data_IF_287754098500
#
_entry.id   IF_287754098500
#
_cell.length_a   1.000
_cell.length_b   1.000
_cell.length_c   1.000
_cell.angle_alpha   90.00
_cell.angle_beta   90.00
_cell.angle_gamma   90.00
#
_symmetry.space_group_name_H-M   'P 1'
#
loop_
_entity.id
_entity.type
_entity.pdbx_description
1 polymer ?
#
# COMPACT_ATOMS: atom_id res chain seq x y z
N UNK A 1 7.69 11.79 2.85
CA UNK A 1 7.67 10.07 2.53
C UNK A 1 6.48 9.75 3.71
N UNK A 2 5.95 9.59 4.32
CA UNK A 2 4.83 8.76 5.33
C UNK A 2 3.61 9.32 4.38
N UNK A 3 3.79 10.45 4.22
CA UNK A 3 2.23 10.86 3.25
C UNK A 3 2.07 10.34 1.91
N UNK A 4 3.21 10.40 1.55
CA UNK A 4 3.29 9.59 -0.21
C UNK A 4 2.87 8.42 -0.35
N UNK A 5 3.17 7.66 0.64
CA UNK A 5 2.40 6.31 1.31
C UNK A 5 1.52 6.23 1.49
N UNK A 6 0.50 6.89 2.20
CA UNK A 6 -1.05 7.22 2.62
C UNK A 6 -1.58 7.36 1.31
N UNK A 7 -1.08 8.51 0.60
CA UNK A 7 -1.40 8.73 -0.74
C UNK A 7 -1.94 7.46 -1.48
N UNK A 8 -0.71 7.00 -2.35
CA UNK A 8 -0.86 6.15 -2.93
C UNK A 8 -1.69 4.58 -2.25
N UNK A 9 -1.44 4.80 -0.93
CA UNK A 9 -2.57 3.49 -0.89
C UNK A 9 -4.10 3.68 -0.73
N UNK A 10 -4.19 5.57 -0.72
CA UNK A 10 -5.51 6.00 -1.12
C UNK A 10 -5.92 5.69 -2.64
N UNK A 11 -4.66 6.26 -3.30
CA UNK A 11 -4.92 5.66 -4.81
C UNK A 11 -5.39 4.66 -5.12
N UNK A 12 -4.59 3.81 -4.87
CA UNK A 12 -4.49 2.23 -5.09
C UNK A 12 -6.48 1.34 -4.46
N UNK A 13 -6.83 1.87 -3.70
CA UNK A 13 -7.89 1.49 -3.22
C UNK A 13 -8.95 2.00 -3.89
N UNK A 14 -8.90 3.35 -4.27
CA UNK A 14 -10.13 4.33 -4.97
C UNK A 14 -9.52 4.07 -6.53
N UNK A 15 -8.85 2.96 -7.36
CA UNK A 15 -8.31 2.28 -8.19
C UNK A 15 -8.13 3.65 -9.44
N UNK A 16 -7.18 4.88 -9.15
CA UNK A 16 -6.59 5.99 -9.68
C UNK A 16 -5.28 5.58 -9.44
N UNK A 17 -4.07 5.68 -10.62
CA UNK A 17 -2.51 6.12 -10.64
C UNK A 17 -1.99 6.90 -9.50
N UNK A 18 -1.14 6.40 -8.96
CA UNK A 18 -0.42 7.44 -8.44
C UNK A 18 -0.16 8.86 -8.49
N UNK A 19 0.69 8.84 -9.75
CA UNK A 19 0.84 9.57 -10.50
C UNK A 19 0.24 10.32 -11.23
N UNK A 20 -0.02 11.73 -11.22
CA UNK A 20 -1.02 12.87 -11.40
C UNK A 20 -0.81 12.90 -12.76
N UNK A 21 0.23 12.54 -13.90
CA UNK A 21 0.33 12.97 -14.81
C UNK A 21 -0.69 11.34 -15.57
N UNK A 22 -0.64 10.19 -14.98
CA UNK A 22 -1.44 9.12 -15.42
C UNK A 22 -2.93 9.56 -15.69
N UNK A 23 -3.32 10.27 -14.86
CA UNK A 23 -4.74 10.57 -14.38
C UNK A 23 -5.80 10.98 -15.22
N UNK A 24 -6.63 10.47 -15.43
CA UNK A 24 -7.55 10.67 -16.63
C UNK A 24 -8.19 11.80 -15.78
N UNK A 25 -9.23 12.91 -16.60
CA UNK A 25 -9.96 14.03 -15.75
C UNK A 25 -11.03 12.92 -14.92
N UNK A 26 -12.02 11.98 -15.54
CA UNK A 26 -12.46 11.54 -14.39
C UNK A 26 -11.87 10.95 -12.97
N UNK A 27 -10.81 10.21 -13.20
CA UNK A 27 -9.69 9.90 -12.03
C UNK A 27 -9.40 10.93 -11.20
N UNK A 28 -9.15 12.11 -11.68
CA UNK A 28 -8.90 13.46 -10.92
C UNK A 28 -9.83 13.82 -10.33
N UNK A 29 -10.96 13.45 -11.29
CA UNK A 29 -12.62 14.45 -10.68
C UNK A 29 -11.89 13.61 -9.22
N UNK A 30 -12.87 12.15 -9.33
CA UNK A 30 -13.16 10.72 -8.05
C UNK A 30 -12.44 11.61 -6.97
N UNK A 31 -11.01 11.83 -7.06
CA UNK A 31 -10.23 12.14 -6.03
C UNK A 31 -10.87 13.98 -5.63
N UNK A 32 -10.68 14.91 -6.41
CA UNK A 32 -11.35 16.04 -5.55
C UNK A 32 -12.81 16.07 -4.93
N UNK A 33 -13.55 15.06 -5.71
CA UNK A 33 -14.71 14.60 -5.11
C UNK A 33 -15.03 14.29 -3.12
N UNK A 34 -13.71 13.53 -3.02
CA UNK A 34 -14.05 13.21 -2.01
C UNK A 34 -13.95 14.14 -0.63
N UNK A 35 -13.49 15.45 -0.93
CA UNK A 35 -14.02 16.07 -0.03
C UNK A 35 -15.19 16.63 0.15
N UNK A 36 -15.44 17.25 -1.06
CA UNK A 36 -16.98 17.44 -1.26
C UNK A 36 -17.91 16.96 -0.73
N UNK A 37 -18.11 15.09 -1.21
CA UNK A 37 -18.80 14.55 -0.89
C UNK A 37 -18.68 14.06 0.81
N UNK A 38 -17.89 13.98 1.01
CA UNK A 38 -17.24 13.34 2.69
C UNK A 38 -17.28 14.47 3.48
N UNK A 39 -16.98 16.07 2.87
CA UNK A 39 -16.56 17.33 3.73
C UNK A 39 -15.42 16.91 4.24
N UNK A 40 -15.25 18.50 5.16
CA UNK A 40 -13.42 18.42 5.26
C UNK A 40 -13.47 17.74 6.58
N UNK A 41 -11.79 17.24 7.15
CA UNK A 41 -11.67 16.75 8.08
C UNK A 41 -12.25 17.28 9.19
N UNK A 42 -12.46 16.88 10.36
CA UNK A 42 -13.16 17.41 11.75
C UNK A 42 -11.88 18.38 11.85
N UNK A 43 -12.26 19.64 12.69
CA UNK A 43 -11.25 20.57 13.81
C UNK A 43 -11.16 19.77 14.89
N UNK A 44 -10.42 20.85 15.36
CA UNK A 44 -9.47 19.61 16.57
C UNK A 44 -10.85 20.29 17.72
N UNK A 45 -11.30 21.16 17.64
CA UNK A 45 -13.02 21.46 18.20
C UNK A 45 -14.00 20.59 18.23
N UNK A 46 -13.75 19.72 17.66
CA UNK A 46 -15.51 18.88 17.45
C UNK A 46 -14.63 17.89 17.64
N UNK A 47 -14.08 17.01 18.84
CA UNK A 47 -13.34 16.02 19.41
C UNK A 47 -13.18 14.67 18.25
N UNK A 48 -12.78 15.19 16.88
CA UNK A 48 -12.04 14.44 15.81
C UNK A 48 -10.90 15.25 15.05
N UNK A 49 -9.90 15.54 16.00
CA UNK A 49 -8.94 16.03 15.16
C UNK A 49 -8.37 14.95 13.27
N UNK A 50 -8.56 16.04 12.44
CA UNK A 50 -8.03 15.13 11.47
C UNK A 50 -8.58 14.47 10.55
N UNK A 51 -10.13 13.61 11.72
CA UNK A 51 -10.13 12.91 11.07
C UNK A 51 -11.78 13.30 9.86
N UNK A 52 -11.67 12.16 8.93
CA UNK A 52 -12.59 12.34 7.52
C UNK A 52 -13.78 11.93 8.23
N UNK A 53 -15.02 12.79 7.81
CA UNK A 53 -16.38 12.60 9.07
C UNK A 53 -16.71 11.26 7.90
N UNK A 54 -18.21 10.75 8.61
CA UNK A 54 -18.51 9.56 8.19
C UNK A 54 -18.00 8.22 8.27
N UNK A 55 -16.16 8.25 8.68
CA UNK A 55 -15.31 7.02 8.67
C UNK A 55 -15.60 6.96 10.06
N UNK A 56 -15.56 5.68 10.19
CA UNK A 56 -16.06 4.54 11.42
C UNK A 56 -14.41 3.63 11.54
N UNK A 57 -13.91 4.61 12.09
CA UNK A 57 -11.81 4.36 12.08
C UNK A 57 -11.52 3.25 13.30
N UNK A 58 -12.34 3.62 14.29
CA UNK A 58 -12.53 2.42 15.50
C UNK A 58 -12.78 1.14 15.15
N UNK A 59 -13.96 1.05 13.91
CA UNK A 59 -14.84 -0.32 14.04
C UNK A 59 -14.04 -1.02 12.69
N UNK A 60 -13.17 -0.63 12.36
CA UNK A 60 -12.17 -1.23 11.04
C UNK A 60 -10.57 -1.41 11.55
N UNK A 61 -10.29 -0.41 12.59
CA UNK A 61 -9.17 -0.80 13.05
C UNK A 61 -9.11 -1.25 14.54
N UNK A 62 -10.47 -1.19 15.22
CA UNK A 62 -9.77 -1.50 16.51
C UNK A 62 -9.52 -0.87 17.90
N UNK A 63 -9.26 0.43 17.14
CA UNK A 63 -8.39 1.60 17.80
C UNK A 63 -8.68 2.63 18.05
N UNK A 64 -8.96 3.58 18.58
CA UNK A 64 -9.60 4.58 19.33
C UNK A 64 -8.44 5.52 19.23
N UNK A 65 -8.06 6.69 18.54
CA UNK A 65 -7.06 7.40 18.02
C UNK A 65 -7.65 9.08 19.47
N UNK A 66 -8.89 8.65 19.47
CA UNK A 66 -9.26 10.38 19.48
C UNK A 66 -8.52 10.66 21.22
N UNK A 67 -8.77 9.59 22.17
CA UNK A 67 -8.21 10.02 23.58
C UNK A 67 -6.60 10.56 23.69
N UNK A 68 -6.05 10.60 22.32
CA UNK A 68 -4.64 10.72 22.68
C UNK A 68 -4.56 12.47 22.24
N UNK A 69 -5.43 13.12 21.24
CA UNK A 69 -5.79 14.16 21.15
C UNK A 69 -6.09 15.14 21.82
N UNK A 70 -5.51 15.94 22.54
CA UNK A 70 -5.39 16.97 23.49
C UNK A 70 -6.45 18.56 22.70
N UNK A 71 -7.07 18.73 23.80
CA UNK A 71 -8.83 19.96 23.43
C UNK A 71 -7.42 20.89 22.82
N UNK A 72 -7.76 21.58 21.66
CA UNK A 72 -7.41 22.63 20.71
C UNK A 72 -7.32 23.90 22.31
N UNK A 73 -6.34 24.48 22.47
CA UNK A 73 -5.95 25.79 23.88
C UNK A 73 -6.70 26.67 23.26
N UNK A 74 -5.99 26.84 21.43
CA UNK A 74 -6.03 27.83 20.93
C UNK A 74 -6.49 27.73 18.91
N UNK A 75 -7.15 28.50 18.13
CA UNK A 75 -6.70 28.16 16.54
C UNK A 75 -5.77 27.80 16.26
N UNK A 76 -5.90 26.78 15.50
CA UNK A 76 -4.63 25.93 14.58
C UNK A 76 -3.49 25.31 16.23
N UNK A 77 -3.65 25.34 17.77
CA UNK A 77 -3.44 24.67 17.99
C UNK A 77 -3.63 23.02 18.36
N UNK A 78 -2.74 22.13 17.55
CA UNK A 78 -3.28 20.69 18.19
C UNK A 78 -2.05 20.21 19.23
N UNK A 79 -2.57 19.32 20.23
CA UNK A 79 -1.51 18.49 20.87
C UNK A 79 -1.94 16.93 20.88
N UNK A 80 -0.54 16.25 20.83
CA UNK A 80 -1.02 14.79 20.61
C UNK A 80 -0.11 14.39 22.22
N UNK A 81 -0.92 13.88 22.76
CA UNK A 81 -0.35 13.39 24.29
C UNK A 81 0.73 12.09 24.03
N UNK A 82 1.80 12.41 23.43
CA UNK A 82 2.92 11.14 23.12
C UNK A 82 2.99 10.27 24.18
N UNK A 83 2.87 10.89 25.92
CA UNK A 83 3.24 9.97 26.80
C UNK A 83 2.25 8.94 27.08
N UNK A 84 0.90 9.38 27.22
CA UNK A 84 -0.52 8.81 27.24
C UNK A 84 -0.13 7.45 26.03
N UNK A 85 -0.20 8.07 24.95
CA UNK A 85 -0.16 7.41 23.64
C UNK A 85 1.25 5.45 24.52
N UNK A 86 2.40 6.57 24.43
CA UNK A 86 3.64 5.05 24.69
C UNK A 86 2.81 4.50 25.78
N UNK A 87 2.31 4.88 26.64
CA UNK A 87 1.71 3.75 27.78
C UNK A 87 0.52 3.13 27.50
N UNK A 88 0.17 3.20 26.50
CA UNK A 88 -1.48 2.49 26.30
C UNK A 88 -0.51 1.18 25.18
N UNK A 89 0.77 0.88 24.88
CA UNK A 89 1.03 -0.01 24.02
C UNK A 89 1.38 -0.48 22.50
N UNK A 90 0.37 -0.60 21.75
CA UNK A 90 0.46 -0.47 20.21
C UNK A 90 1.29 0.81 19.61
N UNK A 91 2.31 0.59 19.88
CA UNK A 91 3.53 1.37 19.23
C UNK A 91 4.52 1.14 18.00
N UNK A 92 3.34 -0.02 17.43
CA UNK A 92 3.23 0.26 15.97
C UNK A 92 2.33 0.83 14.98
N UNK A 93 1.18 1.67 15.97
CA UNK A 93 0.83 2.38 14.98
C UNK A 93 1.69 3.57 14.37
N UNK A 94 2.99 3.93 15.08
CA UNK A 94 4.02 5.10 14.65
C UNK A 94 4.56 4.55 13.62
N UNK A 95 4.81 3.39 13.52
CA UNK A 95 5.90 2.50 12.31
C UNK A 95 5.60 3.11 11.14
N UNK A 96 6.42 3.54 10.15
CA UNK A 96 6.56 3.82 8.73
C UNK A 96 5.87 2.95 7.69
N UNK A 97 4.67 2.98 7.44
CA UNK A 97 3.85 1.92 6.60
C UNK A 97 4.63 1.63 4.88
N UNK A 98 5.96 2.23 4.74
CA UNK A 98 6.66 2.15 3.61
C UNK A 98 7.62 0.93 3.71
N UNK A 99 8.53 0.33 4.96
CA UNK A 99 9.43 -0.64 5.15
C UNK A 99 8.86 -2.05 5.13
N UNK A 100 8.81 -2.65 3.93
CA UNK A 100 8.81 -3.98 3.43
C UNK A 100 9.80 -4.40 4.20
N UNK A 101 9.11 -5.87 4.60
CA UNK A 101 9.75 -7.43 5.34
C UNK A 101 10.99 -7.32 4.25
N UNK A 102 12.10 -8.10 4.59
CA UNK A 102 13.19 -8.47 3.57
C UNK A 102 12.70 -9.74 2.72
N UNK A 103 12.73 -10.06 1.52
CA UNK A 103 12.47 -10.45 0.76
C UNK A 103 13.56 -11.49 0.26
N UNK A 104 13.20 -12.83 0.54
CA UNK A 104 14.60 -13.70 -0.36
C UNK A 104 14.23 -14.70 -1.03
N UNK A 105 15.22 -14.18 -2.41
CA UNK A 105 14.63 -15.28 -4.00
C UNK A 105 14.52 -16.88 -3.62
N UNK A 106 15.08 -17.14 -2.66
CA UNK A 106 15.09 -18.72 -2.33
C UNK A 106 14.46 -19.30 -1.28
N UNK A 107 14.44 -19.81 -0.70
CA UNK A 107 14.80 -20.33 0.57
C UNK A 107 15.69 -21.01 0.96
N UNK A 108 16.60 -20.36 2.38
CA UNK A 108 18.14 -20.86 2.58
C UNK A 108 17.64 -21.96 3.20
N UNK A 109 19.09 -22.87 2.69
CA UNK A 109 19.66 -24.19 3.33
C UNK A 109 18.91 -24.45 4.59
N UNK A 110 19.90 -23.14 5.58
CA UNK A 110 19.30 -23.45 7.08
C UNK A 110 17.94 -23.14 7.10
N UNK A 111 17.18 -22.75 6.71
CA UNK A 111 15.80 -23.22 6.82
C UNK A 111 15.14 -24.30 6.55
N UNK A 112 15.44 -24.81 5.79
CA UNK A 112 15.26 -26.40 5.03
C UNK A 112 15.90 -27.13 6.12
N UNK A 113 17.06 -27.40 6.65
CA UNK A 113 17.66 -27.91 7.72
C UNK A 113 16.96 -27.93 8.65
N UNK A 114 16.05 -26.54 9.32
CA UNK A 114 15.41 -26.55 10.59
C UNK A 114 14.00 -27.65 10.67
N UNK A 115 13.64 -27.92 9.24
CA UNK A 115 12.95 -29.03 9.27
C UNK A 115 12.82 -30.42 9.86
N UNK A 116 14.34 -30.62 9.33
CA UNK A 116 15.07 -32.39 9.35
C UNK A 116 14.51 -32.74 8.30
N UNK A 117 14.37 -34.53 8.30
CA UNK A 117 14.08 -35.27 7.70
C UNK A 117 12.29 -35.59 8.12
N UNK A 118 11.73 -35.60 7.28
CA UNK A 118 10.09 -36.40 7.77
C UNK A 118 10.28 -37.61 7.32
N UNK A 119 9.82 -38.66 8.74
CA UNK A 119 9.96 -39.66 8.90
C UNK A 119 8.43 -40.32 7.78
N UNK A 120 8.22 -41.41 7.91
CA UNK A 120 7.43 -41.90 7.48
C UNK A 120 5.95 -41.78 8.21
N UNK A 121 4.85 -41.45 7.60
CA UNK A 121 3.72 -40.88 8.42
C UNK A 121 2.63 -42.33 7.31
N UNK A 122 1.85 -42.68 8.64
CA UNK A 122 0.23 -43.77 8.29
C UNK A 122 -0.69 -42.60 8.46
N UNK A 123 -1.22 -41.36 8.39
CA UNK A 123 -2.24 -40.38 8.33
C UNK A 123 -2.95 -39.88 7.27
N UNK A 124 -4.39 -39.99 7.06
CA UNK A 124 -4.64 -39.95 5.57
C UNK A 124 -4.26 -38.40 4.91
N UNK A 125 -3.64 -37.68 5.51
CA UNK A 125 -3.20 -36.47 4.80
C UNK A 125 -2.25 -36.46 4.33
N UNK A 126 -0.91 -36.85 5.06
CA UNK A 126 0.34 -36.91 4.86
C UNK A 126 0.70 -38.03 3.68
N UNK A 127 0.03 -38.58 3.57
CA UNK A 127 -0.06 -40.25 3.07
C UNK A 127 -0.71 -39.48 1.31
N UNK A 128 -0.85 -38.55 1.41
CA UNK A 128 -1.94 -38.35 -0.28
C UNK A 128 -0.57 -37.96 -1.35
N UNK A 129 -0.40 -38.72 -2.30
CA UNK A 129 0.28 -37.62 -3.39
C UNK A 129 0.75 -36.50 -3.66
N UNK A 130 1.48 -35.80 -4.10
CA UNK A 130 1.88 -34.29 -3.66
C UNK A 130 0.71 -33.13 -4.76
N UNK A 131 -0.04 -33.76 -5.96
CA UNK A 131 -0.90 -33.21 -6.56
C UNK A 131 -2.26 -33.07 -5.77
N UNK A 132 -2.68 -33.89 -5.20
CA UNK A 132 -3.88 -34.32 -4.73
C UNK A 132 -3.65 -33.05 -3.12
N UNK A 133 -2.29 -32.81 -2.48
CA UNK A 133 -2.25 -32.13 -1.59
C UNK A 133 -2.42 -30.23 -2.06
N UNK A 134 -1.81 -30.04 -3.46
CA UNK A 134 -1.82 -29.27 -4.01
C UNK A 134 -2.76 -28.82 -4.59
N UNK A 135 -3.84 -29.75 -4.80
CA UNK A 135 -5.63 -29.56 -4.72
C UNK A 135 -6.18 -28.88 -3.31
N UNK A 136 -5.84 -29.69 -2.43
CA UNK A 136 -6.50 -29.90 -1.22
C UNK A 136 -5.92 -28.03 -0.43
N UNK A 137 -4.73 -27.44 -0.56
CA UNK A 137 -4.08 -26.47 -0.30
C UNK A 137 -5.10 -24.91 -1.12
N UNK A 138 -5.35 -25.69 -2.30
CA UNK A 138 -6.28 -24.29 -3.23
C UNK A 138 -7.35 -24.04 -2.30
N UNK A 139 -8.14 -24.69 -1.58
CA UNK A 139 -9.23 -24.36 -1.31
C UNK A 139 -9.28 -23.66 0.18
N UNK A 140 -7.59 -23.52 0.84
CA UNK A 140 -7.82 -23.09 1.72
C UNK A 140 -7.95 -21.68 1.51
N UNK A 141 -7.60 -20.83 3.25
CA UNK A 141 -7.06 -19.40 3.20
C UNK A 141 -5.81 -19.43 3.69
N UNK A 142 -5.57 -18.19 4.05
CA UNK A 142 -4.09 -17.91 4.40
C UNK A 142 -3.94 -18.40 5.95
N UNK A 143 -5.21 -18.13 6.94
CA UNK A 143 -4.83 -18.69 8.30
C UNK A 143 -5.09 -20.33 8.03
N UNK A 144 -5.93 -20.90 7.09
CA UNK A 144 -6.03 -22.83 7.26
C UNK A 144 -4.71 -23.32 6.75
N UNK A 145 -4.33 -22.44 5.34
CA UNK A 145 -2.92 -23.23 4.57
C UNK A 145 -1.74 -22.77 5.80
N UNK A 146 -1.47 -21.72 6.57
CA UNK A 146 -0.45 -21.30 7.40
C UNK A 146 -0.58 -22.66 8.65
N UNK A 147 -2.36 -23.03 9.24
CA UNK A 147 -2.15 -23.57 10.60
C UNK A 147 -1.50 -24.98 9.51
N UNK A 148 -2.32 -25.82 8.54
CA UNK A 148 -1.88 -26.98 7.99
C UNK A 148 -0.62 -26.98 7.19
N UNK A 149 0.44 -26.20 7.13
CA UNK A 149 1.47 -26.43 7.00
C UNK A 149 2.67 -26.03 8.26
N UNK A 150 1.64 -25.66 9.39
CA UNK A 150 2.69 -25.91 10.68
C UNK A 150 2.22 -27.15 11.48
N UNK A 151 1.69 -28.14 10.96
CA UNK A 151 0.83 -29.38 11.54
C UNK A 151 2.07 -30.16 12.26
N UNK A 152 2.90 -30.25 10.93
CA UNK A 152 3.67 -31.65 11.12
C UNK A 152 5.30 -31.49 9.80
N UNK A 153 6.16 -31.78 10.03
CA UNK A 153 7.19 -31.97 9.38
C UNK A 153 7.17 -31.79 8.40
N UNK A 154 6.55 -33.12 7.72
CA UNK A 154 6.36 -33.50 5.99
C UNK A 154 5.39 -32.34 5.42
N UNK A 155 4.45 -31.68 6.03
CA UNK A 155 3.77 -30.57 5.06
C UNK A 155 4.34 -29.40 5.40
N UNK A 156 5.11 -28.98 6.32
CA UNK A 156 6.26 -28.13 6.75
C UNK A 156 7.63 -27.76 5.65
N UNK A 157 7.91 -29.39 5.12
CA UNK A 157 8.91 -29.28 4.61
C UNK A 157 8.37 -29.48 2.87
N UNK A 158 7.54 -29.09 2.51
CA UNK A 158 6.17 -29.24 1.26
C UNK A 158 5.96 -27.65 1.04
N UNK A 159 5.62 -27.06 2.57
CA UNK A 159 5.65 -25.54 2.51
C UNK A 159 6.66 -24.61 1.77
N UNK A 160 8.08 -25.63 2.61
CA UNK A 160 9.17 -24.80 2.05
C UNK A 160 9.83 -25.01 0.74
N UNK A 161 9.24 -25.78 -0.16
CA UNK A 161 9.51 -26.28 -1.06
C UNK A 161 8.01 -26.45 -2.32
N UNK A 162 7.94 -27.56 -2.56
CA UNK A 162 6.73 -27.34 -3.43
C UNK A 162 5.56 -26.64 -3.07
N UNK A 163 5.44 -25.58 -2.04
CA UNK A 163 3.66 -24.89 -1.97
C UNK A 163 4.27 -23.56 -2.09
N UNK A 164 5.56 -22.83 -1.99
CA UNK A 164 5.54 -21.96 -2.07
C UNK A 164 5.54 -20.95 -3.32
N UNK A 165 4.65 -21.68 -4.82
CA UNK A 165 3.48 -20.74 -5.36
C UNK A 165 2.29 -20.56 -4.87
N UNK A 166 1.45 -21.20 -3.61
CA UNK A 166 0.71 -21.35 -3.03
C UNK A 166 0.80 -19.76 -2.00
N UNK A 167 1.93 -20.34 -1.83
CA UNK A 167 2.32 -18.72 -0.54
C UNK A 167 2.63 -17.54 -1.17
N UNK A 168 3.23 -17.61 -2.49
CA UNK A 168 3.10 -16.10 -3.01
C UNK A 168 1.88 -16.08 -3.74
N UNK A 169 0.79 -16.92 -4.37
CA UNK A 169 -0.83 -16.51 -4.43
C UNK A 169 -1.04 -15.72 -3.31
N UNK A 170 -0.96 -16.16 -1.75
CA UNK A 170 -1.56 -15.82 -0.66
C UNK A 170 -0.80 -13.82 -0.68
N UNK A 171 0.30 -13.97 -0.75
CA UNK A 171 0.97 -12.75 -0.76
C UNK A 171 0.43 -11.65 -1.65
N UNK A 172 0.42 -11.98 -2.76
CA UNK A 172 -0.14 -11.27 -4.00
C UNK A 172 -1.44 -11.11 -3.46
N UNK A 173 -2.24 -11.80 -3.32
CA UNK A 173 -3.80 -11.80 -2.92
C UNK A 173 -4.12 -10.43 -1.77
N UNK A 174 -3.09 -9.91 -1.19
CA UNK A 174 -2.92 -9.20 0.18
C UNK A 174 -2.68 -7.69 -0.64
N UNK A 175 -3.57 -6.84 -0.89
CA UNK A 175 -3.31 -5.62 -1.53
C UNK A 175 -2.04 -4.67 -1.01
N UNK A 176 -1.88 -4.67 0.46
CA UNK A 176 -0.73 -3.97 0.74
C UNK A 176 0.29 -4.50 1.24
N UNK A 177 0.29 -6.19 0.66
CA UNK A 177 1.75 -6.58 0.80
C UNK A 177 3.42 -6.54 0.82
N UNK A 178 2.69 -5.84 -1.04
CA UNK A 178 3.78 -5.43 -1.53
C UNK A 178 3.86 -4.01 -2.13
N UNK A 179 5.42 -3.50 -2.55
CA UNK A 179 5.47 -2.40 -3.17
C UNK A 179 4.02 -1.95 -4.59
N UNK A 180 3.48 -0.65 -4.26
CA UNK A 180 2.54 -0.40 -5.33
C UNK A 180 3.78 0.34 -6.50
N UNK A 181 3.41 -0.72 -7.85
CA UNK A 181 4.19 -0.62 -8.90
C UNK A 181 4.36 0.75 -8.97
N UNK A 182 3.12 1.74 -8.84
CA UNK A 182 3.66 2.86 -9.45
C UNK A 182 3.93 4.03 -8.46
N UNK A 183 4.51 3.76 -7.23
CA UNK A 183 4.99 4.22 -6.09
C UNK A 183 6.32 4.44 -6.15
N UNK A 184 7.48 3.43 -6.25
CA UNK A 184 8.42 3.44 -5.83
C UNK A 184 9.24 3.78 -7.45
N UNK A 185 9.48 4.61 -7.45
CA UNK A 185 10.54 4.72 -9.05
C UNK A 185 11.89 4.35 -8.46
N UNK A 186 12.33 3.92 -9.61
CA UNK A 186 13.48 3.14 -9.60
C UNK A 186 14.84 3.35 -8.94
N UNK A 187 15.01 4.14 -8.56
CA UNK A 187 16.13 5.57 -7.52
C UNK A 187 15.64 4.79 -5.81
N UNK A 188 14.23 4.23 -5.66
CA UNK A 188 14.15 3.97 -4.15
C UNK A 188 14.22 2.50 -3.96
N UNK A 189 14.70 1.47 -4.99
CA UNK A 189 15.20 0.51 -4.87
C UNK A 189 17.07 0.87 -4.54
N UNK A 190 17.12 0.54 -3.36
CA UNK A 190 18.61 0.79 -3.28
C UNK A 190 18.89 -0.89 -3.92
N UNK A 191 20.56 -0.87 -4.72
CA UNK A 191 21.07 -1.60 -5.35
C UNK A 191 20.56 -3.04 -4.44
N UNK A 192 20.69 -3.35 -2.95
CA UNK A 192 20.51 -4.50 -1.68
C UNK A 192 19.52 -4.85 -1.73
N UNK A 193 18.08 -3.65 -1.79
CA UNK A 193 16.65 -4.09 -1.28
C UNK A 193 15.69 -4.97 -1.96
N UNK A 194 16.15 -6.37 -2.41
CA UNK A 194 15.05 -7.42 -3.58
C UNK A 194 14.25 -7.55 -2.78
N UNK A 195 12.93 -6.14 -3.05
CA UNK A 195 11.40 -6.65 -2.04
C UNK A 195 10.62 -7.65 -3.28
N UNK A 196 9.78 -7.80 -2.46
CA UNK A 196 8.45 -8.49 -2.64
C UNK A 196 8.12 -8.12 -4.24
N UNK A 197 8.06 -8.24 -5.71
CA UNK A 197 7.15 -7.72 -6.58
C UNK A 197 6.60 -9.02 -7.94
N UNK A 198 5.28 -8.64 -8.06
CA UNK A 198 4.65 -9.45 -8.89
C UNK A 198 4.98 -10.16 -10.08
N UNK A 199 6.28 -9.25 -11.09
CA UNK A 199 6.62 -9.40 -11.98
C UNK A 199 7.79 -9.90 -12.12
N UNK A 200 8.50 -9.14 -11.09
CA UNK A 200 10.04 -9.41 -10.57
C UNK A 200 10.71 -10.61 -10.06
N UNK A 201 9.68 -10.78 -8.57
CA UNK A 201 10.48 -12.13 -7.67
C UNK A 201 10.16 -13.51 -8.70
N UNK A 202 10.84 -14.46 -8.12
CA UNK A 202 11.02 -15.48 -8.25
C UNK A 202 9.97 -16.22 -7.51
N UNK A 203 9.06 -17.10 -8.60
CA UNK A 203 7.71 -17.81 -7.88
C UNK A 203 8.25 -18.88 -7.10
N UNK A 204 9.59 -19.70 -6.70
CA UNK A 204 9.92 -20.31 -5.78
C UNK A 204 10.79 -19.74 -4.32
N UNK A 205 10.45 -18.50 -4.92
CA UNK A 205 11.10 -17.65 -3.86
C UNK A 205 10.93 -18.03 -2.47
N UNK A 206 10.98 -17.43 -1.20
CA UNK A 206 10.47 -17.79 0.18
C UNK A 206 9.63 -17.08 0.81
N UNK A 207 8.13 -17.02 -0.19
CA UNK A 207 7.09 -16.24 -0.16
C UNK A 207 6.40 -16.99 1.21
N UNK A 208 6.44 -18.31 1.83
CA UNK A 208 5.92 -18.42 3.10
C UNK A 208 6.66 -17.76 3.95
N UNK A 209 7.76 -17.05 3.99
CA UNK A 209 8.63 -16.53 5.51
C UNK A 209 7.90 -14.89 5.05
N UNK A 210 8.02 -14.76 4.04
CA UNK A 210 7.76 -13.26 3.29
C UNK A 210 6.06 -12.65 3.81
N UNK A 211 5.36 -13.80 3.52
CA UNK A 211 3.74 -14.13 3.88
C UNK A 211 3.28 -13.75 5.66
N UNK A 212 4.42 -14.66 6.13
CA UNK A 212 4.76 -14.79 7.58
C UNK A 212 5.27 -13.20 8.57
N UNK A 213 6.13 -12.48 7.87
CA UNK A 213 6.39 -11.48 8.15
C UNK A 213 5.50 -10.28 8.04
N UNK A 214 4.70 -9.98 6.96
CA UNK A 214 3.98 -9.28 6.10
C UNK A 214 2.96 -8.79 7.41
N UNK A 215 2.11 -9.83 8.23
CA UNK A 215 1.61 -10.36 9.50
C UNK A 215 2.00 -10.09 10.58
N UNK A 216 3.71 -10.07 10.59
CA UNK A 216 4.10 -9.49 12.32
C UNK A 216 4.74 -8.06 12.49
N UNK A 217 5.20 -7.70 11.21
CA UNK A 217 6.36 -6.58 11.22
C UNK A 217 5.52 -5.64 11.48
N UNK A 218 5.88 -4.10 12.16
CA UNK A 218 5.04 -3.32 13.26
C UNK A 218 4.71 -2.39 12.11
N UNK A 219 5.64 -1.90 10.51
CA UNK A 219 5.26 -1.37 9.54
C UNK A 219 4.08 -1.90 8.76
N UNK A 220 4.17 -3.51 8.81
CA UNK A 220 2.88 -4.05 7.87
C UNK A 220 1.72 -3.80 8.48
N UNK A 221 2.23 -3.84 10.03
CA UNK A 221 0.70 -4.07 10.74
C UNK A 221 -0.06 -2.34 10.44
N UNK A 222 0.91 -1.63 10.51
CA UNK A 222 0.44 0.20 9.90
C UNK A 222 0.00 -0.27 8.83
N UNK A 223 1.13 -0.65 7.70
CA UNK A 223 0.45 -0.57 6.39
C UNK A 223 -0.83 -0.92 6.02
N UNK A 224 -1.43 -2.14 7.08
CA UNK A 224 -2.90 -2.79 6.51
C UNK A 224 -3.71 -1.89 7.58
N UNK A 225 -3.51 -0.89 8.21
CA UNK A 225 -4.30 -0.57 9.39
C UNK A 225 -4.53 0.83 8.52
N UNK A 226 -3.88 1.49 8.04
CA UNK A 226 -4.03 2.42 6.77
C UNK A 226 -4.83 1.93 5.65
N UNK A 227 -4.98 0.69 5.20
CA UNK A 227 -5.68 0.31 4.08
C UNK A 227 -6.91 0.05 4.38
N UNK A 228 -7.19 -0.17 5.84
CA UNK A 228 -8.53 -0.73 6.35
C UNK A 228 -9.13 0.94 6.40
N UNK A 229 -8.46 1.52 6.99
CA UNK A 229 -9.20 2.86 7.31
C UNK A 229 -9.24 3.73 5.39
N UNK A 230 -8.85 3.46 4.48
CA UNK A 230 -8.83 3.93 3.84
C UNK A 230 -9.98 3.01 2.61
N UNK A 231 -10.16 1.91 2.71
CA UNK A 231 -11.56 0.97 2.62
C UNK A 231 -12.41 1.91 3.13
N UNK A 232 -12.36 2.47 3.90
CA UNK A 232 -13.60 3.14 5.04
C UNK A 232 -14.27 4.10 4.52
N UNK A 233 -13.02 5.05 4.01
CA UNK A 233 -13.64 6.23 3.44
C UNK A 233 -14.26 5.99 2.57
N UNK A 234 -13.55 5.15 0.95
CA UNK A 234 -14.19 4.27 -0.03
C UNK A 234 -15.93 3.89 0.12
N UNK A 235 -15.82 3.47 1.18
CA UNK A 235 -17.35 2.87 1.51
C UNK A 235 -18.05 4.13 1.75
N UNK A 236 -17.72 4.95 2.84
CA UNK A 236 -18.50 5.82 3.05
C UNK A 236 -18.70 7.06 1.67
N UNK A 237 -17.40 6.86 0.50
CA UNK A 237 -17.42 8.34 -0.16
C UNK A 237 -18.63 7.63 -1.19
N UNK A 238 -18.55 6.29 -1.70
CA UNK A 238 -19.64 5.69 -2.83
C UNK A 238 -21.08 5.92 -1.88
N UNK A 239 -21.16 5.30 -0.36
CA UNK A 239 -22.51 5.30 -0.13
C UNK A 239 -22.96 7.26 0.24
N UNK A 240 -22.80 8.12 0.01
CA UNK A 240 -22.86 9.41 0.29
C UNK A 240 -23.17 10.59 -1.01
N UNK A 241 -22.24 10.03 -2.01
CA UNK A 241 -22.06 10.23 -3.02
C UNK A 241 -23.25 10.58 -3.71
N UNK A 242 -24.31 9.84 -4.18
CA UNK A 242 -25.32 9.60 -4.73
C UNK A 242 -26.52 11.02 -3.73
N UNK A 243 -26.30 10.75 -2.50
CA UNK A 243 -26.80 11.78 -1.85
C UNK A 243 -26.54 13.67 -1.71
N UNK A 244 -25.26 13.42 -2.23
CA UNK A 244 -24.74 14.92 -2.89
C UNK A 244 -24.96 15.04 -3.76
N UNK A 245 -24.86 14.48 -4.95
CA UNK A 245 -25.92 14.77 -6.13
C UNK A 245 -26.73 14.98 -6.51
N UNK A 246 -28.04 14.31 -5.51
CA UNK A 246 -28.98 14.75 -5.52
C UNK A 246 -29.49 16.37 -4.96
N UNK A 247 -28.69 17.05 -4.29
CA UNK A 247 -28.66 18.15 -4.13
C UNK A 247 -29.07 19.10 -4.84
N UNK A 248 -29.94 20.08 -4.90
CA UNK A 248 -30.05 21.25 -6.00
C UNK A 248 -28.76 21.96 -6.33
N UNK A 249 -28.34 22.36 -5.28
CA UNK A 249 -26.39 22.91 -5.66
C UNK A 249 -25.50 22.17 -6.36
N UNK A 250 -26.01 20.99 -6.65
CA UNK A 250 -25.08 20.16 -6.79
C UNK A 250 -24.14 20.31 -8.16
N UNK A 251 -25.00 21.04 -9.52
CA UNK A 251 -24.77 21.19 -10.71
C UNK A 251 -24.25 22.97 -10.98
N UNK A 252 -24.15 23.41 -10.36
CA UNK A 252 -23.48 24.56 -9.74
C UNK A 252 -21.75 24.18 -9.54
N UNK A 253 -22.05 23.44 -8.19
CA UNK A 253 -20.26 22.47 -7.59
C UNK A 253 -19.77 21.83 -8.57
N UNK A 254 -20.41 21.05 -9.14
CA UNK A 254 -19.83 19.99 -10.53
C UNK A 254 -19.47 21.08 -11.38
N UNK A 255 -19.97 22.20 -11.73
CA UNK A 255 -19.29 22.80 -12.83
C UNK A 255 -18.42 23.55 -12.75
N UNK A 256 -18.37 24.06 -11.29
CA UNK A 256 -16.80 24.67 -10.54
C UNK A 256 -16.01 23.82 -10.71
N UNK A 257 -16.00 22.59 -9.92
CA UNK A 257 -14.90 20.97 -9.79
C UNK A 257 -14.52 21.25 -11.00
N UNK A 258 -15.14 20.75 -12.28
CA UNK A 258 -14.61 20.68 -13.70
C UNK A 258 -14.03 22.09 -14.40
N UNK A 259 -14.27 23.08 -13.70
CA UNK A 259 -13.34 24.06 -14.33
C UNK A 259 -11.76 24.18 -13.72
N UNK A 260 -11.66 24.16 -12.37
CA UNK A 260 -10.41 23.47 -11.63
C UNK A 260 -9.61 22.55 -12.11
N UNK A 261 -10.56 21.14 -12.33
CA UNK A 261 -9.71 20.16 -13.11
C UNK A 261 -9.49 20.73 -14.04
N UNK A 262 -9.68 21.25 -15.18
CA UNK A 262 -9.46 21.56 -16.60
C UNK A 262 -8.46 22.55 -16.35
N UNK A 263 -8.43 23.45 -15.49
CA UNK A 263 -7.26 24.24 -15.28
C UNK A 263 -5.88 23.94 -14.51
N UNK A 264 -6.01 22.77 -13.23
CA UNK A 264 -4.95 22.09 -13.08
C UNK A 264 -4.39 20.84 -14.28
N UNK A 265 -5.21 20.70 -15.39
CA UNK A 265 -4.87 19.36 -16.34
C UNK A 265 -4.14 20.37 -17.20
N UNK A 266 -4.33 21.68 -17.87
CA UNK A 266 -3.57 22.89 -18.32
C UNK A 266 -2.21 22.76 -17.97
N UNK A 267 -2.53 23.21 -16.77
CA UNK A 267 -0.65 24.12 -15.75
C UNK A 267 0.15 22.50 -15.90
N UNK A 268 -0.67 21.11 -15.77
CA UNK A 268 0.31 20.30 -15.84
C UNK A 268 1.05 19.82 -17.25
N UNK A 269 -0.01 20.15 -18.53
CA UNK A 269 0.84 20.20 -19.25
C UNK A 269 1.83 21.29 -19.59
N UNK A 270 1.61 22.31 -18.97
CA UNK A 270 2.56 23.83 -19.71
C UNK A 270 3.95 23.15 -18.62
N UNK A 271 3.87 22.77 -17.74
CA UNK A 271 5.15 22.03 -16.80
C UNK A 271 5.86 21.23 -17.58
N UNK A 272 4.77 20.38 -17.94
CA UNK A 272 5.91 19.06 -18.72
C UNK A 272 6.71 19.54 -20.13
N UNK A 273 5.34 20.60 -21.03
CA UNK A 273 6.32 21.01 -21.99
C UNK A 273 7.48 22.25 -22.00
N UNK A 274 7.12 22.87 -20.61
CA UNK A 274 8.44 23.46 -20.39
C UNK A 274 9.88 22.38 -19.81
N UNK A 275 9.80 21.69 -19.25
CA UNK A 275 10.90 20.54 -18.70
C UNK A 275 11.12 20.22 -19.77
N UNK A 276 10.57 19.72 -21.10
CA UNK A 276 10.51 19.14 -22.34
C UNK A 276 11.73 19.86 -23.11
N UNK A 277 11.49 21.06 -23.21
CA UNK A 277 11.80 22.17 -23.89
C UNK A 277 13.22 22.57 -23.24
N UNK A 278 13.41 22.74 -22.16
CA UNK A 278 14.67 22.60 -21.08
C UNK A 278 15.43 21.75 -21.45
N UNK A 279 15.12 20.43 -21.20
CA UNK A 279 16.29 18.99 -21.53
C UNK A 279 16.45 19.30 -22.81
N UNK A 280 15.93 19.74 -24.21
CA UNK A 280 16.36 19.96 -25.65
C UNK A 280 17.09 21.23 -25.52
N UNK A 281 17.06 21.81 -24.60
CA UNK A 281 18.23 22.75 -24.66
C UNK A 281 19.66 22.64 -24.22
N UNK A 282 19.39 21.86 -23.11
CA UNK A 282 20.21 21.09 -22.62
C UNK A 282 21.60 20.62 -23.47
N UNK A 283 20.80 19.35 -24.05
CA UNK A 283 21.12 18.34 -24.74
C UNK A 283 21.95 19.74 -26.19
N UNK A 284 21.47 20.57 -26.76
CA UNK A 284 21.77 20.98 -27.90
C UNK A 284 23.15 21.79 -27.50
N UNK A 285 22.95 22.31 -26.28
CA UNK A 285 24.42 23.04 -25.85
C UNK A 285 25.41 22.11 -25.40
N UNK A 286 24.95 20.75 -25.01
CA UNK A 286 26.10 19.78 -24.83
C UNK A 286 26.40 19.24 -26.13
N UNK A 287 25.62 19.07 -27.50
CA UNK A 287 25.85 18.33 -28.46
C UNK A 287 26.79 19.83 -29.18
N UNK A 288 26.75 21.20 -28.53
CA UNK A 288 27.75 22.65 -29.35
C UNK A 288 29.06 22.52 -28.67
N UNK A 289 28.68 21.69 -27.15
CA UNK A 289 30.20 21.79 -26.59
C UNK A 289 30.94 20.78 -27.65
N UNK A 290 30.44 19.66 -27.53
CA UNK A 290 31.17 18.67 -28.13
C UNK A 290 31.96 18.94 -29.47
N UNK A 291 30.97 19.39 -30.18
CA UNK A 291 31.41 20.27 -31.77
C UNK A 291 32.60 20.78 -31.88
N UNK A 292 32.48 22.02 -30.87
CA UNK A 292 33.80 22.92 -30.39
C UNK A 292 35.25 22.15 -30.11
N UNK A 293 34.64 20.74 -28.85
CA UNK A 293 35.98 20.29 -28.88
C UNK A 293 36.54 19.55 -29.93
N UNK A 294 35.87 19.17 -30.67
CA UNK A 294 36.31 18.08 -31.96
C UNK A 294 36.90 18.78 -33.00
N UNK A 295 36.61 20.89 -33.12
CA UNK A 295 36.95 20.98 -34.05
C UNK A 295 38.24 21.30 -33.79
N UNK A 296 38.74 21.55 -33.04
CA UNK A 296 40.32 22.07 -32.15
C UNK A 296 41.37 21.07 -32.12
N UNK A 297 40.63 19.50 -32.61
CA UNK A 297 41.61 18.37 -32.74
C UNK A 297 41.60 18.12 -34.53
#
# INVERSE_FOLDING_TARGET
MAHQTCSNLLCKVFGVPSSIASLTKQQLRTMCEIETVLGRCTPAARGGVGRVPYVNYESVTGLDMRSYWGQPRMPGHVAFDWKKFKDWGPTWVLARPDVFPKFFSKVTPERLASVGEPSETFDILTTQPLDILQLLIEYLDIPGYLALTSTCRTLRKLALTSFQPRARKYVLSIPWATPLLDSSPPEYVGKNDVMAHPQNSPHDADWLLYLSHVHRTNSMKERRRVWLIVEEIKRAYETRRETMYSRPEWPAMSRELDGLIDSALQMSRDLTSADERSKRQRQRAREEQIARETALD
#
